data_IF_078762692694
#
_entry.id   IF_078762692694
#
_cell.length_a   1.000
_cell.length_b   1.000
_cell.length_c   1.000
_cell.angle_alpha   90.00
_cell.angle_beta   90.00
_cell.angle_gamma   90.00
#
_symmetry.space_group_name_H-M   'P 1'
#
loop_
_entity.id
_entity.type
_entity.pdbx_description
1 polymer ?
#
# COMPACT_ATOMS: atom_id res chain seq x y z
N UNK A 1 -12.13 2.85 -5.27
CA UNK A 1 -11.51 2.62 -4.14
C UNK A 1 -10.70 3.11 -3.54
N UNK A 2 -9.78 3.63 -2.44
CA UNK A 2 -8.76 4.06 -2.16
C UNK A 2 -8.20 3.44 -0.89
N UNK A 3 -6.70 2.74 -1.08
CA UNK A 3 -7.12 1.34 0.06
C UNK A 3 -5.55 2.45 0.36
N UNK A 4 -5.74 2.49 2.42
CA UNK A 4 -4.71 3.19 3.28
C UNK A 4 -4.72 2.05 4.05
N UNK A 5 -3.34 0.90 3.74
CA UNK A 5 -2.98 0.23 4.72
C UNK A 5 -1.80 0.66 5.10
N UNK A 6 -1.41 1.06 6.60
CA UNK A 6 -0.36 2.04 7.16
C UNK A 6 0.08 0.42 8.48
N UNK A 7 1.14 -0.34 8.14
CA UNK A 7 1.80 -0.49 6.62
C UNK A 7 2.05 -2.19 6.38
N UNK A 8 1.67 -2.33 5.08
CA UNK A 8 1.62 -3.61 5.30
C UNK A 8 2.65 -4.34 5.54
N UNK A 9 3.00 -5.67 6.13
CA UNK A 9 4.26 -6.42 6.20
C UNK A 9 5.63 -5.31 7.27
N UNK A 10 4.89 -4.39 8.00
CA UNK A 10 5.41 -3.13 8.93
C UNK A 10 4.66 -3.19 9.86
N UNK A 11 5.40 -2.51 10.63
CA UNK A 11 4.32 -1.75 11.91
C UNK A 11 3.88 -0.30 11.94
N UNK A 12 2.78 -0.20 11.83
CA UNK A 12 1.94 1.09 12.13
C UNK A 12 1.87 1.41 13.82
N UNK A 13 0.40 1.64 14.09
CA UNK A 13 -0.17 0.95 15.28
C UNK A 13 0.01 -0.17 16.23
N UNK A 14 -0.06 -1.02 14.97
CA UNK A 14 -0.13 -2.51 15.51
C UNK A 14 1.27 -3.03 14.13
N UNK A 15 1.84 -4.40 14.37
CA UNK A 15 2.76 -4.80 13.19
C UNK A 15 1.65 -5.84 12.37
N UNK A 16 1.85 -5.53 11.16
CA UNK A 16 1.76 -6.58 10.56
C UNK A 16 2.35 -7.62 10.15
N UNK A 17 2.13 -9.00 9.84
CA UNK A 17 2.96 -10.08 9.34
C UNK A 17 2.91 -11.08 8.16
N UNK A 18 1.63 -10.41 7.60
CA UNK A 18 1.11 -10.92 6.23
C UNK A 18 2.05 -11.15 5.09
N UNK A 19 3.18 -10.28 5.60
CA UNK A 19 4.49 -10.96 4.30
C UNK A 19 4.45 -10.02 3.37
N UNK A 20 5.69 -9.94 2.30
CA UNK A 20 5.59 -9.03 1.55
C UNK A 20 5.05 -8.73 -0.21
N UNK A 21 4.00 -9.83 0.10
CA UNK A 21 3.19 -10.26 -1.26
C UNK A 21 1.81 -10.08 -0.84
N UNK A 22 1.42 -9.96 0.31
CA UNK A 22 -0.16 -9.69 0.85
C UNK A 22 -0.47 -8.52 0.07
N UNK A 23 0.27 -7.16 0.10
CA UNK A 23 -0.34 -5.85 -0.39
C UNK A 23 -0.48 -6.43 -1.86
N UNK A 24 0.82 -7.02 -3.33
CA UNK A 24 -0.19 -7.60 -4.27
C UNK A 24 -1.16 -8.47 -4.30
N UNK A 25 -1.44 -9.20 -3.41
CA UNK A 25 -2.83 -10.11 -3.49
C UNK A 25 -3.96 -9.26 -3.28
N UNK A 26 -3.96 -8.44 -2.41
CA UNK A 26 -5.28 -7.62 -1.92
C UNK A 26 -5.40 -6.82 -3.07
N UNK A 27 -4.69 -5.87 -3.91
CA UNK A 27 -4.79 -5.05 -4.82
C UNK A 27 -4.84 -6.08 -6.56
N UNK A 28 -4.30 -7.29 -6.40
CA UNK A 28 -4.43 -8.14 -7.48
C UNK A 28 -6.58 -8.60 -7.42
N UNK A 29 -6.90 -9.15 -5.89
CA UNK A 29 -8.32 -8.91 -6.22
C UNK A 29 -9.11 -7.91 -6.10
N UNK A 30 -8.48 -6.85 -5.76
CA UNK A 30 -9.79 -5.73 -6.07
C UNK A 30 -9.67 -5.03 -7.27
N UNK A 31 -8.79 -5.23 -7.98
CA UNK A 31 -8.62 -4.92 -9.41
C UNK A 31 -9.58 -5.96 -10.11
N UNK A 32 -9.52 -7.62 -9.82
CA UNK A 32 -10.34 -8.74 -10.12
C UNK A 32 -11.64 -8.21 -10.37
N UNK A 33 -12.12 -7.69 -8.59
CA UNK A 33 -13.40 -7.31 -8.31
C UNK A 33 -14.58 -6.10 -9.22
N UNK A 34 -13.79 -5.30 -9.19
CA UNK A 34 -13.77 -3.77 -9.87
C UNK A 34 -14.03 -4.33 -11.27
N UNK A 35 -12.89 -4.25 -11.76
CA UNK A 35 -12.17 -4.03 -13.17
C UNK A 35 -11.47 -2.73 -13.64
N UNK A 36 -12.01 -1.82 -14.64
CA UNK A 36 -11.13 -1.17 -15.29
C UNK A 36 -11.99 -0.03 -14.64
N UNK A 37 -13.05 -0.43 -15.01
CA UNK A 37 -14.21 0.75 -14.76
C UNK A 37 -13.97 1.84 -13.68
N UNK A 38 -13.66 1.20 -12.57
CA UNK A 38 -13.43 2.18 -11.11
C UNK A 38 -11.78 2.36 -10.66
N UNK A 39 -11.79 3.36 -10.83
CA UNK A 39 -10.44 3.96 -9.92
C UNK A 39 -10.01 3.22 -9.02
N UNK A 40 -8.60 2.77 -8.90
CA UNK A 40 -8.13 1.69 -7.62
C UNK A 40 -6.59 2.54 -7.49
N UNK A 41 -6.75 2.99 -6.07
CA UNK A 41 -5.53 4.09 -5.90
C UNK A 41 -5.60 3.48 -4.38
N UNK A 42 -4.00 3.77 -3.82
CA UNK A 42 -3.75 3.69 -2.47
C UNK A 42 -2.64 4.88 -1.96
N UNK A 43 -3.27 5.15 -0.65
CA UNK A 43 -1.85 5.97 0.34
C UNK A 43 -0.77 5.08 0.31
N UNK A 44 0.60 5.52 0.46
CA UNK A 44 1.41 4.61 0.43
C UNK A 44 2.46 5.51 1.51
N UNK A 45 3.50 4.90 2.46
CA UNK A 45 4.57 5.49 2.93
C UNK A 45 5.37 6.44 2.09
N UNK A 46 6.14 6.89 2.38
CA UNK A 46 7.25 7.86 1.72
C UNK A 46 8.22 7.25 2.46
N UNK A 47 8.49 6.72 3.44
CA UNK A 47 10.01 6.23 4.28
C UNK A 47 10.39 5.09 3.95
N UNK A 48 11.48 4.61 3.16
CA UNK A 48 12.52 3.81 2.75
C UNK A 48 11.99 2.42 3.93
N UNK A 49 12.10 2.24 4.71
CA UNK A 49 11.84 1.04 5.60
C UNK A 49 10.12 0.60 5.50
N UNK A 50 9.15 1.15 5.41
CA UNK A 50 8.26 0.73 5.07
C UNK A 50 7.98 0.32 3.72
N UNK A 51 8.51 1.17 2.78
CA UNK A 51 8.42 0.74 1.19
C UNK A 51 9.04 -0.48 0.59
N UNK A 52 10.20 -0.84 1.80
CA UNK A 52 10.95 -2.21 1.33
C UNK A 52 10.46 -2.83 2.10
N UNK A 53 9.55 -3.12 2.89
CA UNK A 53 8.69 -4.63 3.12
C UNK A 53 7.76 -4.99 2.81
N UNK A 54 6.94 -4.01 1.81
CA UNK A 54 5.93 -4.89 0.62
C UNK A 54 6.43 -4.64 -0.42
N UNK A 55 5.94 -5.31 -1.34
CA UNK A 55 6.02 -5.64 -2.97
C UNK A 55 5.41 -4.40 -4.02
N UNK A 56 5.32 -3.13 -3.41
CA UNK A 56 4.40 -2.48 -4.34
C UNK A 56 5.04 -1.82 -5.84
N UNK A 57 6.15 -2.56 -5.99
CA UNK A 57 6.45 -2.78 -7.91
C UNK A 57 5.75 -3.39 -8.25
N UNK A 58 5.14 -4.38 -7.74
CA UNK A 58 4.44 -5.64 -8.31
C UNK A 58 3.03 -5.25 -8.28
N UNK A 59 2.86 -4.75 -7.15
CA UNK A 59 1.21 -4.13 -7.00
C UNK A 59 0.71 -3.30 -8.23
N UNK A 60 2.30 -2.18 -8.54
CA UNK A 60 1.39 -1.06 -9.32
C UNK A 60 0.60 -1.36 -10.33
N UNK A 61 0.88 -2.45 -11.35
CA UNK A 61 0.00 -2.90 -12.12
C UNK A 61 -1.59 -2.99 -12.32
N UNK A 62 -1.53 -3.11 -11.01
CA UNK A 62 -3.24 -3.63 -10.45
C UNK A 62 -4.16 -2.35 -10.03
N UNK A 63 -3.30 -1.05 -10.19
CA UNK A 63 -3.32 0.24 -9.66
C UNK A 63 -3.63 1.15 -10.80
N UNK A 64 -4.37 2.34 -10.61
CA UNK A 64 -4.38 3.27 -11.51
C UNK A 64 -2.95 4.35 -10.81
N UNK A 65 -3.24 4.69 -9.65
CA UNK A 65 -1.31 5.26 -9.17
C UNK A 65 -1.45 4.95 -7.41
N UNK A 66 -0.67 5.63 -7.10
CA UNK A 66 -0.20 5.96 -6.03
C UNK A 66 -0.08 7.09 -5.25
N UNK A 67 -1.02 7.49 -4.22
CA UNK A 67 -0.67 8.64 -3.07
C UNK A 67 0.33 8.30 -2.38
N UNK A 68 1.75 9.16 -2.37
CA UNK A 68 2.54 8.95 -1.91
C UNK A 68 2.96 9.85 -0.64
N UNK A 69 2.40 9.26 1.07
CA UNK A 69 2.53 10.05 1.97
C UNK A 69 3.69 10.73 2.34
N UNK A 70 3.81 11.78 1.82
CA UNK A 70 5.41 12.61 1.98
C UNK A 70 5.25 13.81 3.15
N UNK A 71 4.34 13.63 4.03
CA UNK A 71 4.42 13.84 5.13
C UNK A 71 5.05 13.27 6.47
N UNK A 72 4.79 13.99 7.81
CA UNK A 72 4.62 12.99 8.77
C UNK A 72 6.58 12.38 8.94
N UNK A 73 7.07 13.26 8.37
CA UNK A 73 8.74 12.69 8.60
C UNK A 73 9.48 12.91 10.11
N UNK A 74 8.84 13.91 10.21
CA UNK A 74 8.75 14.53 11.91
C UNK A 74 7.88 15.26 13.06
N UNK A 75 7.84 14.74 13.87
CA UNK A 75 6.90 15.30 15.03
C UNK A 75 7.23 14.79 16.34
N UNK A 76 6.01 15.06 16.92
CA UNK A 76 6.00 15.36 18.80
C UNK A 76 6.09 13.80 19.62
N UNK A 77 5.97 12.76 18.84
CA UNK A 77 5.76 11.98 18.89
C UNK A 77 7.27 11.00 19.71
#
# INVERSE_FOLDING_TARGET
VDIDWEFPNACGLSCDTSGADAYVNLMAALRSRFGSNYLITAAVPAGAGNINAANYGAAAQYLNWYNVMTYDFYGAW
#
